data_IF_953778828346
#
_entry.id   IF_953778828346
#
_cell.length_a   1.000
_cell.length_b   1.000
_cell.length_c   1.000
_cell.angle_alpha   90.00
_cell.angle_beta   90.00
_cell.angle_gamma   90.00
#
_symmetry.space_group_name_H-M   'P 1'
#
loop_
_entity.id
_entity.type
_entity.pdbx_description
1 polymer ?
#
# COMPACT_ATOMS: atom_id res chain seq x y z
N UNK A 1 -0.90 -17.47 -6.04
CA UNK A 1 -1.69 -16.44 -5.37
C UNK A 1 -0.83 -14.90 -6.12
N UNK A 2 -2.04 -13.95 -6.83
CA UNK A 2 -1.50 -13.02 -7.72
C UNK A 2 -0.48 -11.92 -6.65
N UNK A 3 0.50 -11.81 -7.04
CA UNK A 3 1.47 -10.89 -6.37
C UNK A 3 0.96 -9.43 -6.77
N UNK A 4 0.54 -8.41 -6.03
CA UNK A 4 0.49 -6.84 -5.54
C UNK A 4 1.92 -6.49 -6.19
N UNK A 5 1.53 -5.51 -7.33
CA UNK A 5 2.65 -4.36 -7.39
C UNK A 5 2.13 -2.87 -6.97
N UNK A 6 3.23 -2.05 -7.12
CA UNK A 6 2.77 -0.85 -6.52
C UNK A 6 1.90 0.05 -7.66
N UNK A 7 1.86 -0.32 -9.16
CA UNK A 7 1.20 -0.24 -10.08
C UNK A 7 -0.29 -0.71 -10.28
N UNK A 8 -0.76 -1.86 -9.10
CA UNK A 8 -2.28 -1.48 -8.21
C UNK A 8 -3.26 -0.96 -8.11
N UNK A 9 -2.20 -0.12 -7.49
CA UNK A 9 -2.70 0.88 -6.38
C UNK A 9 -2.29 2.50 -6.50
N UNK A 10 -3.79 2.80 -6.58
CA UNK A 10 -3.79 4.52 -6.76
C UNK A 10 -3.31 5.24 -5.69
N UNK A 11 -2.14 5.32 -5.77
CA UNK A 11 -1.17 6.10 -4.82
C UNK A 11 -1.34 7.30 -4.49
N UNK A 12 -2.40 8.13 -5.40
CA UNK A 12 -3.03 9.28 -5.19
C UNK A 12 -3.97 9.17 -3.53
N UNK A 13 -4.95 8.54 -3.80
CA UNK A 13 -5.58 8.56 -2.59
C UNK A 13 -5.12 8.26 -1.26
N UNK A 14 -3.75 7.81 -1.20
CA UNK A 14 -3.72 7.29 0.05
C UNK A 14 -2.77 8.14 0.96
N UNK A 15 -2.84 8.18 2.48
CA UNK A 15 -2.29 9.68 2.86
C UNK A 15 -0.75 9.52 2.75
N UNK A 16 -0.13 10.14 2.73
CA UNK A 16 1.39 10.70 2.77
C UNK A 16 2.10 9.98 3.76
N UNK A 17 1.51 9.80 5.11
CA UNK A 17 2.08 9.43 6.24
C UNK A 17 2.53 7.76 5.52
N UNK A 18 0.94 7.31 5.16
CA UNK A 18 1.21 6.22 5.19
C UNK A 18 2.37 5.31 3.98
N UNK A 19 2.11 6.48 3.01
CA UNK A 19 2.86 6.25 2.05
C UNK A 19 4.74 6.10 2.78
N UNK A 20 5.05 7.12 3.13
CA UNK A 20 6.67 7.47 3.91
C UNK A 20 6.91 6.34 4.39
N UNK A 21 5.61 5.73 5.29
CA UNK A 21 5.86 4.23 6.28
C UNK A 21 6.32 3.20 5.71
N UNK A 22 5.40 2.84 4.72
CA UNK A 22 5.65 1.43 3.64
C UNK A 22 6.95 1.87 2.65
N UNK A 23 7.14 2.66 2.11
CA UNK A 23 7.94 3.20 1.47
C UNK A 23 9.51 2.77 2.00
N UNK A 24 9.51 3.48 3.61
CA UNK A 24 10.87 3.25 4.23
C UNK A 24 10.77 1.48 4.58
N UNK A 25 9.92 1.10 4.69
CA UNK A 25 10.02 -0.60 5.43
C UNK A 25 10.64 -1.32 4.14
N UNK A 26 10.08 -0.82 2.96
CA UNK A 26 10.35 -1.71 1.93
C UNK A 26 11.45 -1.17 1.58
N UNK A 27 12.07 0.03 1.33
CA UNK A 27 13.70 0.12 1.17
C UNK A 27 14.53 -0.38 2.14
N UNK A 28 13.89 -0.58 3.50
CA UNK A 28 15.11 -1.10 4.47
C UNK A 28 14.78 -2.56 3.83
N UNK A 29 13.88 -3.36 3.76
CA UNK A 29 14.01 -4.82 3.68
C UNK A 29 15.04 -5.02 2.51
N UNK A 30 14.91 -4.47 1.17
CA UNK A 30 15.80 -4.22 0.16
C UNK A 30 17.16 -4.19 0.65
N UNK A 31 17.43 -3.19 1.39
CA UNK A 31 18.34 -3.03 1.61
C UNK A 31 19.60 -4.01 2.54
N UNK A 32 18.04 -4.64 2.59
CA UNK A 32 19.19 -6.55 3.61
C UNK A 32 19.15 -7.55 2.42
N UNK A 33 18.61 -7.37 1.35
CA UNK A 33 18.67 -8.57 0.46
C UNK A 33 17.39 -8.86 0.37
N UNK A 34 16.70 -8.43 0.82
CA UNK A 34 14.85 -8.75 0.51
C UNK A 34 15.10 -8.68 -0.73
N UNK A 35 13.57 -9.34 -1.27
CA UNK A 35 13.19 -9.35 -2.86
C UNK A 35 11.59 -8.89 -2.51
N UNK A 36 11.07 -7.82 -3.84
CA UNK A 36 9.91 -7.95 -3.94
C UNK A 36 8.57 -8.70 -3.71
N UNK A 37 9.15 -9.76 -4.33
CA UNK A 37 8.02 -11.36 -4.02
C UNK A 37 8.32 -11.73 -2.96
N UNK A 38 8.94 -11.28 -1.86
CA UNK A 38 8.60 -11.66 -0.30
C UNK A 38 7.82 -11.62 0.08
N UNK A 39 7.28 -12.32 0.99
CA UNK A 39 6.06 -12.40 2.09
C UNK A 39 5.57 -11.02 2.86
N UNK A 40 6.91 -10.15 3.04
CA UNK A 40 7.21 -9.18 3.99
C UNK A 40 6.65 -7.81 3.31
N UNK A 41 6.89 -7.69 1.89
CA UNK A 41 6.68 -6.67 1.00
C UNK A 41 5.32 -6.77 0.11
N UNK A 42 5.15 -7.99 0.14
CA UNK A 42 3.53 -8.49 -0.17
C UNK A 42 2.39 -7.77 0.95
N UNK A 43 3.14 -7.96 2.30
CA UNK A 43 2.27 -8.16 3.11
C UNK A 43 2.30 -6.35 3.14
N UNK A 44 3.07 -5.24 2.81
CA UNK A 44 2.80 -3.67 3.06
C UNK A 44 2.20 -3.65 1.58
N UNK A 45 2.33 -3.93 0.64
CA UNK A 45 1.61 -3.66 -0.91
C UNK A 45 0.08 -4.08 -0.57
N UNK A 46 -0.54 -5.19 0.36
CA UNK A 46 -1.73 -5.53 0.71
C UNK A 46 -2.19 -4.52 1.41
N UNK A 47 -1.48 -3.89 2.99
CA UNK A 47 -1.76 -2.69 3.25
C UNK A 47 -2.34 -1.54 2.33
N UNK A 48 -1.15 -1.74 1.86
CA UNK A 48 -1.65 -0.06 1.15
C UNK A 48 -2.88 -0.39 0.42
N UNK A 49 -3.24 -1.46 -0.36
CA UNK A 49 -4.24 -1.83 -1.01
C UNK A 49 -5.48 -1.30 -0.25
N UNK A 50 -5.44 -2.14 0.83
CA UNK A 50 -6.72 -2.04 2.01
C UNK A 50 -6.88 -0.90 2.04
N UNK A 51 -6.04 0.23 2.61
CA UNK A 51 -5.87 1.83 2.64
C UNK A 51 -6.49 2.33 1.77
N UNK A 52 -6.29 1.87 0.40
CA UNK A 52 -7.01 2.48 -0.82
C UNK A 52 -8.61 2.48 -1.06
N UNK A 53 -8.40 1.04 -0.62
CA UNK A 53 -10.26 0.95 -0.42
C UNK A 53 -10.93 1.21 0.70
N UNK A 54 -10.33 1.81 2.00
CA UNK A 54 -10.64 2.43 2.38
C UNK A 54 -11.01 3.76 2.73
N UNK A 55 -10.01 4.34 1.86
CA UNK A 55 -10.31 5.81 1.26
C UNK A 55 -11.14 5.83 0.40
N UNK A 56 -11.65 4.86 -0.58
CA UNK A 56 -12.55 4.97 -1.49
C UNK A 56 -13.90 4.93 -1.22
N UNK A 57 -13.94 4.40 -0.05
CA UNK A 57 -15.27 3.77 0.99
C UNK A 57 -15.53 5.09 1.76
N UNK A 58 -14.73 5.71 2.40
CA UNK A 58 -14.80 6.89 2.90
C UNK A 58 -15.24 8.20 1.95
N UNK A 59 -14.45 8.31 1.18
CA UNK A 59 -15.34 9.08 0.01
C UNK A 59 -16.87 9.13 -0.08
N UNK A 60 -17.08 7.35 -0.80
CA UNK A 60 -18.29 7.55 -0.85
C UNK A 60 -19.53 7.82 -0.08
N UNK A 61 -18.97 7.05 1.14
CA UNK A 61 -19.94 7.50 2.86
C UNK A 61 -20.37 8.66 2.86
N UNK A 62 -18.44 9.63 2.61
CA UNK A 62 -18.98 10.86 2.64
C UNK A 62 -20.08 11.58 1.54
N UNK A 63 -20.48 11.15 0.26
CA UNK A 63 -21.60 11.58 -0.56
C UNK A 63 -22.70 10.94 0.08
N UNK A 64 -22.95 10.43 0.59
CA UNK A 64 -24.47 9.98 1.21
C UNK A 64 -24.91 11.18 2.40
N UNK A 65 -24.38 11.82 2.99
CA UNK A 65 -24.34 12.83 4.15
C UNK A 65 -24.31 14.42 3.60
#
# INVERSE_FOLDING_TARGET
>A
MEQISLEDINLDIIPIKVLQDVDRRIADWRSMGGKDSDPYIQQQLRYLKRVELMANNATDTLTYF
#
